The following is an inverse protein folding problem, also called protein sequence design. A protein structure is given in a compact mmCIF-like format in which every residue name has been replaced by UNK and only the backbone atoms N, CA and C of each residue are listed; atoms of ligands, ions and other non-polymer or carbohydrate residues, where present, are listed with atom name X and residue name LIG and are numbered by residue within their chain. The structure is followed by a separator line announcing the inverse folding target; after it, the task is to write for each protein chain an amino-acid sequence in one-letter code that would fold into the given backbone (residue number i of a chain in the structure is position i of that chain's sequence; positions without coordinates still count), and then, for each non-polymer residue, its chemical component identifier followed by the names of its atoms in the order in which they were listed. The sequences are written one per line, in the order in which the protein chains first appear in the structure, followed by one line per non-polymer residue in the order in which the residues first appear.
data_IF_557008049808
#
_entry.id   IF_557008049808
#
_cell.length_a   1.000
_cell.length_b   1.000
_cell.length_c   1.000
_cell.angle_alpha   90.00
_cell.angle_beta   90.00
_cell.angle_gamma   90.00
#
_symmetry.space_group_name_H-M   'P 1'
#
loop_
_entity.id
_entity.type
_entity.pdbx_description
1 polymer ?
#
# COMPACT_ATOMS: atom_id res chain seq x y z
N UNK A 1 -10.88 9.13 7.72
CA UNK A 1 -10.36 8.92 6.57
C UNK A 1 -9.00 9.89 6.88
N UNK A 2 -7.89 9.05 6.63
CA UNK A 2 -6.73 10.25 6.73
C UNK A 2 -5.65 9.70 6.14
N UNK A 3 -5.60 9.51 4.63
CA UNK A 3 -4.64 9.48 3.50
C UNK A 3 -3.31 10.37 3.62
N UNK A 4 -2.48 9.99 3.91
CA UNK A 4 -1.37 11.10 5.07
C UNK A 4 -0.10 10.91 3.95
N UNK A 5 0.20 11.86 2.42
CA UNK A 5 1.65 11.71 2.10
C UNK A 5 2.01 13.00 2.79
N UNK A 6 3.47 12.71 3.80
CA UNK A 6 4.63 13.22 4.08
C UNK A 6 5.90 13.04 3.45
N UNK A 7 6.23 14.31 3.05
CA UNK A 7 7.53 14.63 2.19
C UNK A 7 8.22 15.61 3.49
N UNK A 8 9.36 14.64 3.11
CA UNK A 8 10.49 15.97 3.98
C UNK A 8 11.96 16.13 3.32
N UNK A 9 12.29 17.04 3.21
CA UNK A 9 14.04 17.25 2.95
C UNK A 9 14.69 17.15 4.01
N UNK A 10 15.70 16.09 3.67
CA UNK A 10 16.58 15.97 4.78
C UNK A 10 18.05 16.75 4.54
N UNK A 11 18.84 17.23 5.52
CA UNK A 11 20.09 18.16 5.49
C UNK A 11 20.94 18.03 4.83
N UNK A 12 21.11 16.88 4.26
CA UNK A 12 21.93 16.29 2.75
C UNK A 12 21.36 16.44 1.40
N UNK A 13 20.19 17.06 1.38
CA UNK A 13 19.49 17.50 -0.01
C UNK A 13 18.72 16.28 -0.46
N UNK A 14 18.76 15.25 0.32
CA UNK A 14 18.17 13.92 0.09
C UNK A 14 16.28 14.18 0.40
N UNK A 15 15.33 13.97 -0.46
CA UNK A 15 14.09 13.64 0.28
C UNK A 15 13.55 12.33 0.61
N UNK A 16 13.09 12.32 1.78
CA UNK A 16 12.64 11.61 2.39
C UNK A 16 11.18 11.23 1.77
N UNK A 17 10.53 10.27 1.20
CA UNK A 17 8.49 10.36 1.26
C UNK A 17 8.51 9.31 1.46
N UNK A 18 7.67 9.43 3.06
CA UNK A 18 6.49 8.14 3.39
C UNK A 18 4.61 9.06 3.11
N UNK A 19 4.38 7.93 2.58
CA UNK A 19 2.99 7.81 2.18
C UNK A 19 2.27 6.49 2.90
N UNK A 20 1.04 6.72 3.70
CA UNK A 20 0.24 5.91 4.28
C UNK A 20 -1.07 5.93 3.51
N UNK A 21 -1.61 4.70 3.11
CA UNK A 21 -2.66 4.51 2.12
C UNK A 21 -3.59 3.27 2.84
N UNK A 22 -5.19 4.16 2.95
CA UNK A 22 -5.47 3.25 3.58
C UNK A 22 -6.93 2.64 2.58
N UNK A 23 -6.87 1.09 2.28
CA UNK A 23 -8.05 0.92 1.54
C UNK A 23 -9.28 -0.12 2.24
N UNK A 24 -10.37 0.33 2.04
CA UNK A 24 -11.06 0.02 2.58
C UNK A 24 -12.09 -0.97 1.87
N UNK A 25 -12.53 -2.09 2.52
CA UNK A 25 -13.28 -3.47 1.33
C UNK A 25 -14.45 -3.16 2.19
N UNK A 26 -15.25 -4.31 1.37
CA UNK A 26 -16.28 -4.77 1.99
C UNK A 26 -17.14 -5.28 3.04
N UNK A 27 -16.07 -5.96 3.19
CA UNK A 27 -15.81 -6.89 4.94
C UNK A 27 -14.37 -7.20 5.00
N UNK A 28 -14.54 -8.00 6.28
CA UNK A 28 -12.96 -8.03 6.54
C UNK A 28 -12.41 -9.91 5.82
N UNK A 29 -13.29 -9.95 5.53
CA UNK A 29 -12.74 -11.46 4.76
C UNK A 29 -12.37 -11.26 3.40
N UNK A 30 -12.58 -10.06 2.56
CA UNK A 30 -12.35 -9.96 1.28
C UNK A 30 -11.12 -9.07 1.61
N UNK A 31 -11.12 -8.38 2.66
CA UNK A 31 -9.25 -7.29 2.72
C UNK A 31 -8.50 -8.75 3.66
N UNK A 32 -9.16 -9.61 3.87
CA UNK A 32 -7.60 -10.45 4.37
C UNK A 32 -7.29 -11.30 3.15
N UNK A 33 -7.98 -11.81 2.22
CA UNK A 33 -7.73 -12.30 1.16
C UNK A 33 -7.14 -11.71 -0.42
N UNK A 34 -7.53 -10.37 -0.39
CA UNK A 34 -6.65 -9.69 -0.91
C UNK A 34 -5.48 -9.52 -0.16
N UNK A 35 -5.15 -9.20 0.89
CA UNK A 35 -3.99 -8.71 1.51
C UNK A 35 -2.92 -10.18 1.66
N UNK A 36 -3.74 -11.39 1.61
CA UNK A 36 -2.85 -12.59 1.26
C UNK A 36 -2.11 -12.94 0.44
N UNK A 37 -3.15 -12.16 -1.08
CA UNK A 37 -2.59 -12.24 -2.44
C UNK A 37 -1.53 -11.21 -2.94
N UNK A 38 -1.55 -9.99 -2.27
CA UNK A 38 -0.75 -8.86 -2.34
C UNK A 38 0.29 -9.09 -1.57
N UNK A 39 0.98 -9.58 -0.58
CA UNK A 39 1.18 -9.53 0.81
C UNK A 39 3.40 -10.09 -0.45
N UNK A 40 3.45 -8.80 -0.79
CA UNK A 40 5.10 -8.64 -1.35
C UNK A 40 5.57 -9.07 -0.06
N UNK A 41 7.06 -9.86 -0.19
CA UNK A 41 7.75 -9.76 0.91
C UNK A 41 8.95 -8.52 0.75
N UNK A 42 8.76 -7.91 0.32
CA UNK A 42 9.39 -6.35 -0.05
C UNK A 42 8.92 -5.26 1.24
N UNK A 43 9.05 -5.54 2.18
CA UNK A 43 9.30 -5.22 3.80
C UNK A 43 10.09 -4.07 3.91
N UNK A 44 11.32 -3.65 2.67
CA UNK A 44 12.04 -2.98 2.74
C UNK A 44 11.47 -0.94 2.28
N UNK A 45 10.96 -1.71 1.35
CA UNK A 45 10.08 -0.10 0.59
C UNK A 45 8.56 -0.23 0.48
N UNK A 46 7.72 -1.26 1.30
CA UNK A 46 6.58 -1.19 1.26
C UNK A 46 6.11 -2.61 2.79
N UNK A 47 5.45 -1.50 3.42
CA UNK A 47 4.33 -3.05 4.01
C UNK A 47 3.00 -2.50 4.00
N UNK A 48 2.27 -3.56 4.38
CA UNK A 48 0.97 -3.83 4.31
C UNK A 48 0.11 -4.81 5.54
N UNK A 49 -0.60 -4.21 6.44
CA UNK A 49 -1.20 -4.81 7.43
C UNK A 49 -2.57 -4.25 7.49
N UNK A 50 -3.60 -5.45 7.80
CA UNK A 50 -4.41 -5.26 7.74
C UNK A 50 -5.53 -4.75 9.39
N UNK A 51 -6.33 -4.06 9.23
CA UNK A 51 -7.22 -3.49 10.28
C UNK A 51 -8.41 -3.77 10.08
N UNK A 52 -9.30 -4.92 10.45
CA UNK A 52 -11.02 -5.28 9.90
C UNK A 52 -11.11 -5.57 8.91
N UNK A 53 -12.02 -4.25 7.75
CA UNK A 53 -11.91 -4.69 6.65
C UNK A 53 -10.94 -3.52 5.68
N UNK A 54 -10.21 -3.55 6.47
CA UNK A 54 -9.16 -2.17 6.17
C UNK A 54 -8.03 -3.09 5.75
N UNK A 55 -6.77 -2.49 4.50
CA UNK A 55 -5.29 -2.67 4.39
C UNK A 55 -4.57 -1.25 4.60
N UNK A 56 -3.60 -1.23 5.83
CA UNK A 56 -2.82 -0.26 5.73
C UNK A 56 -1.92 -0.51 5.13
N UNK A 57 -1.23 0.58 4.43
CA UNK A 57 0.27 0.18 3.18
C UNK A 57 1.01 1.66 3.53
N UNK A 58 1.86 1.45 4.02
CA UNK A 58 3.37 2.32 4.22
C UNK A 58 4.18 2.15 2.88
N UNK A 59 4.35 3.07 2.57
CA UNK A 59 5.31 3.06 1.58
C UNK A 59 6.46 3.87 1.63
N UNK A 60 7.48 3.98 1.47
CA UNK A 60 9.12 4.64 2.14
C UNK A 60 9.73 4.68 0.30
N UNK A 61 10.58 5.87 0.33
CA UNK A 61 11.64 5.85 -0.48
C UNK A 61 12.64 7.26 -0.19
N UNK A 62 13.50 7.64 -1.10
CA UNK A 62 14.55 8.77 -1.36
C UNK A 62 14.56 9.49 -2.46
N UNK A 63 13.09 9.00 -2.86
CA UNK A 63 12.36 10.21 -3.69
C UNK A 63 10.93 10.18 -4.05
N UNK A 64 10.29 11.18 -4.53
CA UNK A 64 8.65 11.12 -4.25
C UNK A 64 8.54 10.17 -6.23
N UNK A 65 9.59 9.76 -7.09
CA UNK A 65 9.34 9.51 -8.44
C UNK A 65 9.19 7.86 -7.33
N UNK A 66 10.37 7.44 -6.58
CA UNK A 66 10.50 6.08 -5.94
C UNK A 66 9.06 5.96 -5.29
N UNK A 67 8.69 6.33 -4.51
CA UNK A 67 7.24 6.24 -3.81
C UNK A 67 5.92 5.73 -4.95
N UNK A 68 6.03 7.12 -5.75
CA UNK A 68 5.00 6.37 -6.99
C UNK A 68 4.76 5.70 -7.55
N UNK A 69 5.96 5.05 -7.98
CA UNK A 69 5.97 4.02 -8.79
C UNK A 69 5.96 3.18 -7.75
N UNK A 70 6.55 2.63 -6.66
CA UNK A 70 6.15 1.65 -5.43
C UNK A 70 4.69 1.36 -5.16
N UNK A 71 3.91 2.70 -4.94
CA UNK A 71 2.13 2.89 -4.70
C UNK A 71 1.58 2.10 -6.28
N UNK A 72 2.05 2.78 -7.21
CA UNK A 72 1.45 2.87 -8.54
C UNK A 72 1.49 0.35 -8.68
N UNK A 73 2.54 0.04 -8.79
CA UNK A 73 2.99 -1.25 -8.76
C UNK A 73 1.68 -1.96 -7.75
N UNK A 74 2.02 -1.52 -6.29
CA UNK A 74 1.15 -2.11 -5.25
C UNK A 74 -0.09 -2.01 -5.32
N UNK A 75 -1.03 -1.17 -5.76
CA UNK A 75 -2.40 -0.46 -6.24
C UNK A 75 -2.53 -1.20 -7.40
N UNK A 76 -1.39 -1.79 -8.53
CA UNK A 76 -1.89 -2.69 -9.60
C UNK A 76 -2.06 -4.29 -8.92
N UNK A 77 -1.19 -4.54 -7.81
CA UNK A 77 -1.85 -5.67 -7.65
C UNK A 77 -2.39 -6.00 -6.60
N UNK A 78 -3.12 -5.18 -5.82
CA UNK A 78 -4.49 -4.64 -4.96
C UNK A 78 -5.72 -4.94 -6.03
N UNK A 79 -5.59 -4.23 -7.45
CA UNK A 79 -6.86 -4.57 -8.19
C UNK A 79 -6.96 -5.86 -8.68
N UNK A 80 -5.78 -6.00 -8.95
CA UNK A 80 -5.54 -7.72 -9.70
C UNK A 80 -6.37 -8.58 -8.67
N UNK A 81 -6.09 -8.63 -7.51
CA UNK A 81 -6.20 -9.87 -6.36
C UNK A 81 -7.80 -9.53 -5.96
N UNK A 82 -8.51 -8.01 -6.08
CA UNK A 82 -9.91 -7.68 -5.65
C UNK A 82 -10.48 -8.40 -6.94
N UNK A 83 -10.14 -8.26 -8.48
CA UNK A 83 -11.00 -9.28 -9.21
C UNK A 83 -10.61 -10.42 -9.17
N UNK A 84 -10.03 -11.22 -8.65
CA UNK A 84 -9.55 -12.88 -8.42
C UNK A 84 -10.73 -12.68 -7.13
N UNK A 85 -10.61 -12.24 -6.37
CA UNK A 85 -10.98 -12.49 -5.30
C UNK A 85 -12.64 -12.94 -5.54
N UNK A 86 -13.24 -11.25 -5.82
CA UNK A 86 -14.71 -11.74 -6.43
C UNK A 86 -15.52 -12.47 -7.20
N UNK A 87 -14.47 -12.77 -8.25
CA UNK A 87 -14.64 -13.60 -9.58
C UNK A 87 -15.06 -15.16 -8.65
N UNK A 88 -14.63 -15.11 -7.71
CA UNK A 88 -14.58 -16.68 -6.82
C UNK A 88 -15.98 -16.99 -6.46
N UNK A 89 -16.77 -15.69 -6.09
CA UNK A 89 -18.14 -15.64 -5.16
C UNK A 89 -19.55 -16.20 -5.91
#
# INVERSE_FOLDING_TARGET
MTDAVKCSLTDSGRVKCEIELVLEFSDSEEAEKVLRSVSQDNEDWISAERDENRIICRARSESIGGVLHTVEDFLSCVVLAEKVVRRKR
#
